data_IF_616858007370
#
_entry.id   IF_616858007370
#
_cell.length_a   1.000
_cell.length_b   1.000
_cell.length_c   1.000
_cell.angle_alpha   90.00
_cell.angle_beta   90.00
_cell.angle_gamma   90.00
#
_symmetry.space_group_name_H-M   'P 1'
#
loop_
_entity.id
_entity.type
_entity.pdbx_description
1 polymer ?
#
# COMPACT_ATOMS: atom_id res chain seq x y z
N UNK A 1 -15.02 -16.13 20.38
CA UNK A 1 -14.06 -16.71 20.52
C UNK A 1 -12.70 -15.96 21.41
N UNK A 2 -13.35 -15.66 22.63
CA UNK A 2 -12.15 -14.33 23.36
C UNK A 2 -12.11 -14.93 25.09
N UNK A 3 -12.84 -16.08 25.53
CA UNK A 3 -13.18 -16.04 26.74
C UNK A 3 -11.73 -16.72 27.05
N UNK A 4 -10.83 -17.52 26.50
CA UNK A 4 -9.37 -17.98 26.50
C UNK A 4 -8.59 -17.09 26.96
N UNK A 5 -8.33 -16.15 25.91
CA UNK A 5 -7.54 -14.78 26.72
C UNK A 5 -7.63 -13.29 27.46
N UNK A 6 -9.03 -13.79 27.79
CA UNK A 6 -9.58 -13.27 29.22
C UNK A 6 -9.58 -13.81 30.61
N UNK A 7 -9.70 -15.19 30.22
CA UNK A 7 -9.24 -15.77 31.55
C UNK A 7 -7.90 -16.02 31.36
N UNK A 8 -6.47 -16.25 30.82
CA UNK A 8 -4.94 -15.66 30.59
C UNK A 8 -4.79 -14.28 31.12
N UNK A 9 -5.73 -13.10 31.27
CA UNK A 9 -5.31 -12.21 30.93
C UNK A 9 -5.64 -11.39 32.78
N UNK A 10 -6.74 -12.57 33.50
CA UNK A 10 -7.22 -12.48 34.86
C UNK A 10 -6.03 -13.27 35.99
N UNK A 11 -5.53 -14.52 35.46
CA UNK A 11 -5.07 -15.49 36.10
C UNK A 11 -3.54 -15.51 35.80
N UNK A 12 -2.69 -15.09 35.11
CA UNK A 12 -1.17 -15.16 34.93
C UNK A 12 -0.70 -13.86 35.74
N UNK A 13 -1.33 -12.30 35.77
CA UNK A 13 -0.95 -11.52 36.31
C UNK A 13 -0.74 -11.87 37.69
N UNK A 14 -1.80 -12.16 39.03
CA UNK A 14 -1.44 -12.63 39.76
C UNK A 14 -0.26 -13.54 40.25
N UNK A 15 -0.02 -14.48 39.26
CA UNK A 15 1.22 -15.93 39.88
C UNK A 15 2.27 -15.03 39.04
N UNK A 16 2.28 -14.35 38.33
CA UNK A 16 4.10 -13.52 38.07
C UNK A 16 3.99 -12.57 39.16
N UNK A 17 3.30 -12.08 39.79
CA UNK A 17 3.68 -11.35 40.81
C UNK A 17 3.93 -12.04 42.20
N UNK A 18 3.02 -12.76 42.34
CA UNK A 18 3.33 -14.21 43.49
C UNK A 18 4.95 -14.81 43.25
N UNK A 19 5.42 -15.02 41.92
CA UNK A 19 6.55 -15.39 41.35
C UNK A 19 7.53 -14.20 41.99
N UNK A 20 7.67 -12.96 40.93
CA UNK A 20 8.13 -11.84 41.34
C UNK A 20 8.63 -11.90 42.79
N UNK A 21 7.29 -11.49 43.48
CA UNK A 21 7.78 -11.70 44.85
C UNK A 21 8.39 -12.29 46.03
N UNK A 22 8.30 -13.91 45.74
CA UNK A 22 9.09 -15.22 45.82
C UNK A 22 11.29 -14.71 45.85
N UNK A 23 10.80 -14.33 44.51
CA UNK A 23 12.15 -13.99 44.08
C UNK A 23 13.00 -12.55 44.63
N UNK A 24 12.22 -11.92 44.76
CA UNK A 24 13.10 -10.69 45.45
C UNK A 24 12.76 -11.09 46.60
N UNK A 25 12.16 -11.93 47.51
CA UNK A 25 12.22 -12.74 49.29
C UNK A 25 13.55 -13.34 48.90
N UNK A 26 13.63 -14.29 47.84
CA UNK A 26 15.23 -14.98 48.30
C UNK A 26 16.53 -13.73 47.39
N UNK A 27 16.49 -13.00 46.73
CA UNK A 27 17.28 -12.30 46.83
C UNK A 27 17.84 -11.48 48.00
N UNK A 28 17.04 -11.14 48.70
CA UNK A 28 16.96 -10.63 50.25
C UNK A 28 17.67 -11.24 50.88
N UNK A 29 17.67 -12.82 51.34
CA UNK A 29 17.80 -13.64 52.07
C UNK A 29 19.40 -13.74 51.37
N UNK A 30 19.54 -14.29 50.39
CA UNK A 30 20.82 -14.54 49.82
C UNK A 30 21.59 -13.39 50.07
N UNK A 31 21.52 -12.08 49.76
CA UNK A 31 22.59 -10.89 50.42
C UNK A 31 22.43 -10.99 51.74
N UNK A 32 21.60 -10.90 52.54
CA UNK A 32 21.85 -11.41 54.15
C UNK A 32 22.96 -12.19 54.28
N UNK A 33 22.69 -13.26 53.77
CA UNK A 33 23.71 -14.71 54.05
C UNK A 33 24.85 -14.37 53.55
N UNK A 34 25.09 -13.85 52.15
CA UNK A 34 26.78 -12.89 51.68
C UNK A 34 27.23 -12.32 53.11
N UNK A 35 26.28 -11.22 53.47
CA UNK A 35 26.83 -10.51 54.23
C UNK A 35 27.32 -10.90 55.47
N UNK A 36 27.22 -12.54 56.04
CA UNK A 36 28.07 -13.37 57.16
C UNK A 36 29.00 -13.98 56.69
N UNK A 37 29.66 -13.80 57.51
CA UNK A 37 31.11 -14.73 57.42
C UNK A 37 30.80 -16.55 57.38
N UNK A 38 29.51 -16.90 57.50
CA UNK A 38 29.34 -18.18 57.05
C UNK A 38 29.26 -18.78 56.08
N UNK A 39 29.81 -18.41 54.52
CA UNK A 39 29.92 -19.31 53.96
C UNK A 39 31.53 -19.42 53.40
N UNK A 40 31.74 -20.33 52.47
CA UNK A 40 32.72 -20.89 52.11
C UNK A 40 32.85 -19.97 50.70
N UNK A 41 34.16 -19.44 50.29
CA UNK A 41 34.39 -18.54 49.19
C UNK A 41 33.72 -18.96 47.52
N UNK A 42 33.64 -20.53 47.42
CA UNK A 42 33.02 -20.82 45.94
C UNK A 42 31.63 -20.80 46.47
N UNK A 43 30.69 -20.89 47.52
CA UNK A 43 29.36 -20.82 47.50
C UNK A 43 29.35 -19.34 47.96
N UNK A 44 29.94 -18.28 48.13
CA UNK A 44 29.67 -17.19 47.99
C UNK A 44 29.61 -16.82 47.28
N UNK A 45 30.78 -16.88 45.92
CA UNK A 45 30.43 -16.80 44.76
C UNK A 45 29.44 -17.38 43.96
N UNK A 46 29.25 -18.40 44.52
CA UNK A 46 27.99 -18.79 43.00
C UNK A 46 26.29 -18.19 43.52
N UNK A 47 26.33 -18.06 45.17
CA UNK A 47 25.18 -17.10 45.40
C UNK A 47 25.47 -15.49 44.99
N UNK A 48 26.48 -15.18 44.93
CA UNK A 48 26.58 -13.57 44.42
C UNK A 48 26.24 -13.73 42.38
N UNK A 49 26.77 -15.03 42.19
CA UNK A 49 26.43 -14.95 40.40
C UNK A 49 24.55 -15.04 40.23
N UNK A 50 24.10 -16.31 41.77
CA UNK A 50 22.63 -16.26 41.67
C UNK A 50 21.67 -15.33 42.18
N UNK A 51 22.28 -14.36 42.86
CA UNK A 51 21.91 -13.03 42.91
C UNK A 51 21.57 -11.99 42.23
N UNK A 52 23.23 -11.74 41.60
CA UNK A 52 23.16 -11.33 40.00
C UNK A 52 21.77 -11.61 38.76
N UNK A 53 22.03 -12.83 38.33
CA UNK A 53 20.74 -13.12 37.62
C UNK A 53 19.69 -12.91 38.35
N UNK A 54 19.11 -13.30 39.51
CA UNK A 54 17.60 -12.95 40.07
C UNK A 54 17.00 -11.40 39.99
N UNK A 55 17.97 -11.01 40.32
CA UNK A 55 18.28 -9.17 40.94
C UNK A 55 18.16 -8.34 39.32
N UNK A 56 19.19 -9.08 38.33
CA UNK A 56 18.60 -8.65 37.35
C UNK A 56 17.33 -8.56 36.36
N UNK A 57 17.17 -9.62 36.69
CA UNK A 57 15.37 -10.44 35.91
C UNK A 57 14.58 -9.21 36.23
N UNK A 58 14.57 -8.93 37.95
CA UNK A 58 13.44 -8.07 38.35
C UNK A 58 13.72 -6.74 38.00
N UNK A 59 14.57 -6.31 37.78
CA UNK A 59 15.22 -4.99 37.55
C UNK A 59 14.82 -4.44 36.12
N UNK A 60 15.09 -5.59 35.38
CA UNK A 60 14.13 -5.73 34.09
C UNK A 60 12.53 -5.34 34.11
N UNK A 61 11.95 -5.67 34.77
CA UNK A 61 10.37 -5.79 35.45
C UNK A 61 10.22 -4.18 35.99
N UNK A 62 11.22 -3.15 35.85
CA UNK A 62 11.20 -2.20 36.70
C UNK A 62 11.50 -1.80 38.00
N UNK A 63 11.84 -2.99 38.68
CA UNK A 63 12.36 -2.95 40.44
C UNK A 63 13.76 -2.61 41.05
N UNK A 64 13.64 -1.08 40.70
CA UNK A 64 14.89 -0.43 41.02
C UNK A 64 15.56 -0.65 42.62
N UNK A 65 15.19 -1.30 43.43
CA UNK A 65 15.35 -2.04 44.50
C UNK A 65 16.55 -3.04 44.18
N UNK A 66 16.32 -4.15 43.07
CA UNK A 66 16.58 -5.02 42.83
C UNK A 66 18.05 -4.59 41.69
N UNK A 67 17.71 -3.54 41.01
CA UNK A 67 18.94 -2.80 40.16
C UNK A 67 20.17 -2.45 41.17
N UNK A 68 19.41 -1.52 41.98
CA UNK A 68 20.53 -1.49 42.88
C UNK A 68 21.71 -2.31 44.00
N UNK A 69 21.03 -3.34 43.80
CA UNK A 69 21.31 -4.43 44.67
C UNK A 69 22.10 -5.45 43.48
N UNK A 70 21.57 -5.44 42.41
CA UNK A 70 22.55 -6.40 41.46
C UNK A 70 23.65 -5.30 41.51
N UNK A 71 23.93 -3.84 40.86
CA UNK A 71 24.87 -3.31 40.72
C UNK A 71 26.02 -3.41 42.24
N UNK A 72 25.67 -3.50 43.22
CA UNK A 72 26.34 -3.89 44.47
C UNK A 72 27.01 -4.82 44.49
N UNK A 73 26.58 -6.02 44.00
CA UNK A 73 27.23 -7.37 43.95
C UNK A 73 28.03 -7.80 42.41
N UNK A 74 27.33 -7.21 41.51
CA UNK A 74 28.26 -7.16 39.87
C UNK A 74 29.03 -6.69 39.48
N UNK A 75 30.22 -6.89 38.86
CA UNK A 75 31.42 -6.24 38.60
C UNK A 75 31.40 -4.87 37.81
N UNK A 76 30.16 -4.96 36.73
CA UNK A 76 29.23 -4.10 36.05
C UNK A 76 28.01 -3.76 36.26
N UNK A 77 27.53 -2.76 36.28
CA UNK A 77 25.87 -1.65 36.42
C UNK A 77 24.81 -2.86 35.34
N UNK A 78 24.26 -2.67 35.72
CA UNK A 78 23.49 -2.94 34.60
C UNK A 78 22.73 -2.12 33.45
N UNK A 79 23.24 -0.31 33.71
CA UNK A 79 23.41 0.65 32.79
C UNK A 79 24.48 0.69 31.82
N UNK A 80 25.88 0.14 32.43
CA UNK A 80 27.18 -0.07 31.57
C UNK A 80 26.86 -1.69 30.98
N UNK A 81 26.08 -2.69 31.15
CA UNK A 81 26.06 -3.40 30.34
C UNK A 81 24.68 -3.01 29.21
N UNK A 82 23.95 -2.43 29.48
CA UNK A 82 22.69 -2.00 28.71
C UNK A 82 23.24 -1.70 27.70
N UNK A 83 24.24 0.23 27.73
CA UNK A 83 25.08 1.14 27.32
C UNK A 83 25.69 0.20 26.40
N UNK A 84 26.49 -0.94 26.70
CA UNK A 84 27.19 -1.87 25.87
C UNK A 84 26.67 -2.51 24.88
N UNK A 85 25.45 -3.21 25.36
CA UNK A 85 24.49 -3.78 24.67
C UNK A 85 24.08 -2.65 23.16
N UNK A 86 23.68 -1.70 23.53
CA UNK A 86 23.14 -0.50 22.76
C UNK A 86 24.21 0.03 21.65
N UNK A 87 25.39 0.04 21.88
CA UNK A 87 27.07 0.43 21.19
C UNK A 87 27.21 -0.46 19.99
N UNK A 88 26.88 -1.85 21.08
CA UNK A 88 27.26 -3.11 19.39
C UNK A 88 26.14 -3.44 18.83
N UNK A 89 24.77 -3.30 19.20
CA UNK A 89 23.74 -2.86 18.37
C UNK A 89 23.56 -1.88 17.38
N UNK A 90 24.02 -0.54 18.00
CA UNK A 90 24.42 0.65 16.91
C UNK A 90 25.21 -0.06 15.56
N UNK A 91 26.74 -0.69 15.72
CA UNK A 91 27.49 -0.94 15.52
C UNK A 91 27.07 -1.90 14.10
N UNK A 92 25.98 -2.91 14.26
CA UNK A 92 25.35 -3.68 13.47
C UNK A 92 24.68 -3.31 12.74
N UNK A 93 23.64 -2.15 13.41
CA UNK A 93 22.72 -1.29 12.21
C UNK A 93 23.40 -0.79 11.42
N UNK A 94 24.86 0.02 11.81
CA UNK A 94 25.21 0.77 11.08
C UNK A 94 26.18 0.56 9.51
N UNK A 95 26.49 -0.98 10.06
CA UNK A 95 27.28 -1.45 8.92
C UNK A 95 25.96 -2.64 7.76
N UNK A 96 24.98 -2.42 8.37
CA UNK A 96 23.84 -3.27 7.66
C UNK A 96 23.49 -1.91 6.96
N UNK A 97 23.39 -0.80 7.34
CA UNK A 97 22.63 0.40 6.38
C UNK A 97 23.84 1.18 5.89
N UNK A 98 25.13 1.16 6.01
CA UNK A 98 26.42 1.42 5.66
C UNK A 98 26.34 2.90 5.58
N UNK A 99 25.90 3.56 7.12
CA UNK A 99 25.71 4.99 6.94
C UNK A 99 25.80 4.99 8.48
N UNK A 100 25.91 6.14 8.73
CA UNK A 100 26.07 5.87 10.87
C UNK A 100 24.62 6.66 11.37
N UNK A 101 24.30 6.12 12.30
CA UNK A 101 23.39 6.75 13.33
C UNK A 101 23.44 7.74 13.96
N UNK A 102 24.17 7.71 14.65
CA UNK A 102 24.45 9.10 15.65
C UNK A 102 25.83 10.17 14.85
N UNK A 103 25.77 11.38 16.07
CA UNK A 103 26.46 12.44 15.71
C UNK A 103 28.08 12.29 16.34
N UNK A 104 28.89 10.89 15.63
CA UNK A 104 29.48 11.04 16.49
C UNK A 104 29.63 9.10 16.85
N UNK A 105 31.46 8.98 17.68
CA UNK A 105 31.35 7.90 18.25
C UNK A 105 30.95 7.96 19.17
N UNK A 106 29.66 8.41 19.96
CA UNK A 106 29.18 7.97 21.34
C UNK A 106 28.24 7.21 20.88
N UNK A 107 28.34 6.07 21.85
CA UNK A 107 26.81 5.24 21.83
C UNK A 107 25.56 6.03 22.45
N UNK A 108 24.78 5.46 21.68
CA UNK A 108 23.39 5.61 21.79
C UNK A 108 23.30 5.41 23.70
N UNK A 109 22.44 6.43 24.51
CA UNK A 109 22.30 5.50 25.96
C UNK A 109 21.42 4.68 26.02
N UNK A 110 20.26 4.31 25.20
CA UNK A 110 19.12 3.10 25.35
C UNK A 110 18.64 2.72 24.06
N UNK A 111 17.81 1.88 24.25
CA UNK A 111 18.14 0.78 22.93
C UNK A 111 16.56 1.87 22.29
N UNK A 112 15.53 2.82 22.86
CA UNK A 112 14.65 3.45 22.14
C UNK A 112 15.31 4.18 21.62
N UNK A 113 15.93 4.94 22.48
CA UNK A 113 17.05 6.46 21.53
C UNK A 113 17.77 6.08 20.49
N UNK A 114 18.48 4.74 19.87
CA UNK A 114 19.07 3.93 18.65
C UNK A 114 17.67 3.89 17.75
N UNK A 115 16.70 3.36 18.20
CA UNK A 115 15.90 2.69 17.59
C UNK A 115 15.09 3.91 16.70
N UNK A 116 14.99 4.64 17.47
CA UNK A 116 13.85 6.08 17.07
C UNK A 116 14.78 7.12 16.24
N UNK A 117 16.37 6.72 16.34
CA UNK A 117 17.36 7.46 15.56
C UNK A 117 17.01 7.09 13.77
N UNK A 118 17.43 5.48 14.37
CA UNK A 118 17.46 4.60 12.81
C UNK A 118 16.05 4.83 12.36
N UNK A 119 14.58 4.65 13.14
CA UNK A 119 13.43 4.96 11.76
C UNK A 119 13.51 6.67 11.09
N UNK A 120 14.17 7.98 12.11
CA UNK A 120 14.24 8.79 11.45
C UNK A 120 15.14 9.16 10.09
N UNK A 121 16.69 8.22 10.21
CA UNK A 121 17.35 8.33 9.14
C UNK A 121 16.78 7.59 8.02
N UNK A 122 16.03 6.17 8.11
CA UNK A 122 15.62 5.75 7.47
C UNK A 122 14.09 6.44 6.82
N UNK A 123 13.70 6.89 7.43
CA UNK A 123 12.33 7.74 6.67
C UNK A 123 13.11 8.81 5.89
N UNK A 124 13.82 9.56 6.54
CA UNK A 124 14.48 10.89 5.77
C UNK A 124 15.43 10.20 4.19
N UNK A 125 15.84 9.17 4.54
CA UNK A 125 16.35 8.62 3.17
C UNK A 125 15.08 8.02 2.16
N UNK A 126 14.13 7.60 2.23
CA UNK A 126 12.86 7.02 1.92
C UNK A 126 12.39 8.38 1.16
N UNK A 127 11.98 9.16 2.36
CA UNK A 127 11.70 10.42 1.69
C UNK A 127 12.45 11.38 0.18
N UNK A 128 13.65 11.30 0.57
CA UNK A 128 14.57 11.70 -0.77
C UNK A 128 14.47 11.11 -1.97
N UNK A 129 14.62 9.36 -1.64
CA UNK A 129 14.30 8.79 -2.93
C UNK A 129 13.04 8.76 -3.59
N UNK A 130 11.99 9.05 -2.80
CA UNK A 130 10.49 9.44 -3.06
C UNK A 130 10.43 10.61 -4.02
N UNK A 131 11.03 11.78 -3.60
CA UNK A 131 11.22 13.12 -3.93
C UNK A 131 11.74 13.32 -4.97
N UNK A 132 13.52 12.50 -5.91
CA UNK A 132 14.10 12.44 -6.77
C UNK A 132 13.23 11.85 -7.18
N UNK A 133 12.25 10.38 -7.11
CA UNK A 133 11.82 9.76 -8.30
C UNK A 133 10.55 10.36 -8.82
N UNK A 134 9.93 11.35 -7.82
CA UNK A 134 8.89 12.21 -8.03
C UNK A 134 9.16 13.39 -9.17
N UNK A 135 10.74 14.11 -8.93
CA UNK A 135 10.99 14.80 -9.59
C UNK A 135 12.03 14.09 -10.71
N UNK A 136 12.01 12.84 -11.01
CA UNK A 136 12.37 12.27 -12.10
C UNK A 136 11.33 11.80 -12.89
N UNK A 137 10.32 11.77 -12.41
CA UNK A 137 8.50 11.60 -13.05
C UNK A 137 8.47 12.97 -13.62
N UNK A 138 8.07 14.02 -12.87
CA UNK A 138 7.78 15.09 -13.36
C UNK A 138 8.84 15.47 -14.38
N UNK A 139 10.25 15.37 -14.50
CA UNK A 139 10.91 16.00 -15.30
C UNK A 139 11.28 15.27 -16.60
N UNK A 140 10.83 13.53 -16.87
CA UNK A 140 9.95 13.06 -17.93
C UNK A 140 9.09 14.10 -18.64
N UNK A 141 9.74 14.91 -19.82
CA UNK A 141 8.72 15.82 -20.80
C UNK A 141 7.98 14.51 -21.07
N UNK A 142 6.38 14.19 -21.46
CA UNK A 142 5.76 13.64 -22.41
C UNK A 142 6.64 12.88 -23.35
N UNK A 143 7.05 10.96 -23.29
CA UNK A 143 7.92 10.88 -24.53
C UNK A 143 7.40 11.26 -25.85
N UNK A 144 7.98 10.92 -26.83
CA UNK A 144 7.88 11.28 -27.96
C UNK A 144 7.00 10.22 -28.68
N UNK A 145 6.67 9.04 -28.30
CA UNK A 145 5.50 7.74 -28.39
C UNK A 145 4.15 8.41 -27.65
N UNK A 146 4.00 8.81 -26.98
CA UNK A 146 3.19 9.80 -26.39
C UNK A 146 2.26 10.75 -27.22
N UNK A 147 2.92 11.39 -27.52
CA UNK A 147 2.65 12.63 -28.57
C UNK A 147 2.23 11.99 -29.82
N UNK A 148 3.21 10.73 -30.10
CA UNK A 148 2.58 10.47 -31.48
C UNK A 148 1.52 9.76 -31.40
N UNK A 149 0.85 9.28 -30.39
CA UNK A 149 -0.17 8.70 -29.97
C UNK A 149 -1.42 9.84 -30.19
N UNK A 150 -0.77 10.52 -29.38
CA UNK A 150 -1.92 11.58 -28.74
C UNK A 150 -2.12 12.62 -30.44
N UNK A 151 -1.32 12.26 -31.46
CA UNK A 151 -1.56 13.09 -32.61
C UNK A 151 -1.93 12.24 -33.61
N UNK A 152 -1.59 11.24 -33.75
CA UNK A 152 -2.31 9.62 -34.31
C UNK A 152 -3.96 9.69 -34.14
N UNK A 153 -4.34 9.75 -32.46
CA UNK A 153 -5.84 10.04 -31.94
C UNK A 153 -6.60 11.18 -32.74
N UNK A 154 -5.90 12.38 -32.36
CA UNK A 154 -6.52 13.46 -33.32
C UNK A 154 -6.50 13.58 -34.32
N UNK A 155 -5.94 13.28 -35.45
CA UNK A 155 -5.47 13.09 -36.94
C UNK A 155 -6.79 12.03 -37.14
N UNK A 156 -7.07 11.13 -36.47
CA UNK A 156 -7.97 9.66 -36.71
C UNK A 156 -9.33 10.45 -36.42
N UNK A 157 -9.80 11.35 -35.45
CA UNK A 157 -10.73 11.90 -34.63
C UNK A 157 -11.16 12.85 -35.86
N UNK A 158 -10.68 13.62 -36.45
CA UNK A 158 -10.97 14.59 -37.14
C UNK A 158 -11.13 14.24 -39.03
N UNK A 159 -10.44 13.22 -39.20
CA UNK A 159 -11.26 12.07 -40.59
C UNK A 159 -12.73 11.92 -40.34
N UNK A 160 -12.96 11.12 -39.10
CA UNK A 160 -14.20 10.97 -38.90
C UNK A 160 -14.97 11.84 -38.93
N UNK A 161 -14.89 13.00 -38.38
CA UNK A 161 -15.25 13.93 -38.73
C UNK A 161 -15.71 14.25 -39.94
N UNK A 162 -14.94 14.72 -40.70
CA UNK A 162 -14.65 14.86 -41.89
C UNK A 162 -15.76 14.18 -43.22
N UNK A 163 -15.70 13.05 -42.69
CA UNK A 163 -16.42 12.06 -43.58
C UNK A 163 -17.74 11.80 -42.87
N UNK A 164 -18.21 12.40 -42.12
CA UNK A 164 -19.57 12.46 -40.68
C UNK A 164 -20.15 13.66 -42.18
N UNK A 165 -19.08 14.40 -42.03
CA UNK A 165 -20.11 16.40 -42.97
C UNK A 165 -20.44 15.82 -43.92
N UNK A 166 -19.23 14.94 -44.78
CA UNK A 166 -19.87 14.43 -46.20
C UNK A 166 -20.49 14.56 -46.84
N UNK A 167 -20.79 12.96 -45.87
CA UNK A 167 -21.90 11.81 -46.24
C UNK A 167 -23.47 12.44 -45.65
N UNK A 168 -23.30 13.36 -44.24
CA UNK A 168 -24.07 13.94 -44.44
C UNK A 168 -25.09 14.82 -45.25
N UNK A 169 -24.24 16.01 -45.41
CA UNK A 169 -24.62 16.51 -47.12
C UNK A 169 -24.69 16.24 -48.21
N UNK A 170 -24.19 14.97 -48.60
CA UNK A 170 -24.52 14.32 -49.87
C UNK A 170 -25.66 13.53 -49.65
N UNK A 171 -26.58 13.08 -48.52
CA UNK A 171 -27.76 12.98 -48.42
C UNK A 171 -28.72 13.66 -47.95
N UNK A 172 -28.58 15.35 -47.09
CA UNK A 172 -29.45 16.18 -47.61
C UNK A 172 -30.05 16.47 -48.68
N UNK A 173 -28.75 17.10 -49.57
CA UNK A 173 -29.03 17.47 -51.20
C UNK A 173 -29.72 16.23 -51.82
N UNK A 174 -29.66 14.97 -51.50
CA UNK A 174 -30.53 13.72 -52.53
C UNK A 174 -32.00 13.50 -51.99
N UNK A 175 -32.14 14.25 -50.58
CA UNK A 175 -33.55 13.96 -49.84
C UNK A 175 -34.25 15.38 -49.83
N UNK A 176 -33.86 16.16 -50.87
CA UNK A 176 -34.41 17.84 -50.79
C UNK A 176 -35.93 17.45 -50.93
N UNK A 177 -36.75 18.41 -50.51
CA UNK A 177 -37.98 17.92 -50.58
C UNK A 177 -39.22 19.35 -51.72
N UNK A 178 -38.13 19.84 -51.80
CA UNK A 178 -38.61 21.05 -52.83
C UNK A 178 -39.13 20.48 -53.99
N UNK A 179 -38.12 18.99 -54.13
CA UNK A 179 -38.16 19.10 -56.15
C UNK A 179 -39.26 17.79 -56.18
N UNK A 180 -40.37 17.66 -55.53
CA UNK A 180 -41.37 16.45 -55.53
C UNK A 180 -42.54 17.27 -55.61
N UNK A 181 -43.59 17.09 -56.54
CA UNK A 181 -44.58 17.80 -56.63
C UNK A 181 -46.26 16.79 -56.40
N UNK A 182 -45.67 15.95 -55.53
CA UNK A 182 -46.64 14.39 -55.31
C UNK A 182 -46.06 14.73 -53.60
N UNK A 183 -47.31 14.90 -53.06
CA UNK A 183 -48.05 15.06 -51.51
C UNK A 183 -47.25 13.83 -50.30
N UNK A 184 -47.05 12.54 -51.23
CA UNK A 184 -46.92 11.59 -50.31
C UNK A 184 -45.54 11.41 -50.79
N UNK A 185 -44.97 11.49 -51.60
CA UNK A 185 -43.34 11.26 -51.83
C UNK A 185 -42.55 12.72 -50.68
N UNK A 186 -43.36 13.82 -50.33
CA UNK A 186 -42.66 14.63 -49.64
C UNK A 186 -42.67 14.57 -48.56
N UNK A 187 -43.99 13.70 -47.85
CA UNK A 187 -43.94 13.04 -46.31
C UNK A 187 -42.73 11.91 -46.25
N UNK A 188 -42.61 11.03 -47.44
CA UNK A 188 -41.56 10.18 -47.07
C UNK A 188 -40.41 10.98 -46.92
N UNK A 189 -39.81 11.54 -47.75
CA UNK A 189 -38.57 12.40 -48.06
C UNK A 189 -38.23 13.35 -46.34
N UNK A 190 -39.62 13.96 -46.45
CA UNK A 190 -39.35 14.61 -44.70
C UNK A 190 -39.29 14.09 -43.85
N UNK A 191 -39.66 12.60 -43.46
CA UNK A 191 -39.67 11.95 -42.92
C UNK A 191 -38.08 10.99 -42.64
N UNK A 192 -37.71 11.07 -44.25
CA UNK A 192 -35.85 10.45 -44.13
C UNK A 192 -34.85 11.55 -43.63
N UNK A 193 -35.06 12.73 -43.96
CA UNK A 193 -34.88 13.80 -43.84
C UNK A 193 -34.17 14.19 -41.93
N UNK A 194 -35.52 14.16 -41.47
CA UNK A 194 -35.51 13.80 -39.85
C UNK A 194 -34.53 12.74 -39.26
N UNK A 195 -34.57 11.33 -39.75
CA UNK A 195 -33.45 10.20 -39.23
C UNK A 195 -32.60 10.94 -39.27
N UNK A 196 -32.48 11.54 -41.05
CA UNK A 196 -30.68 11.56 -41.64
C UNK A 196 -30.18 13.07 -40.40
N UNK A 197 -30.81 13.49 -39.77
CA UNK A 197 -30.80 15.27 -38.93
C UNK A 197 -30.23 14.32 -37.59
N UNK A 198 -31.21 13.36 -37.05
CA UNK A 198 -31.29 12.62 -35.81
C UNK A 198 -29.70 11.68 -35.55
N UNK A 199 -29.57 11.24 -37.19
CA UNK A 199 -28.35 10.50 -37.09
C UNK A 199 -27.05 11.31 -37.15
N UNK A 200 -26.97 12.43 -37.45
CA UNK A 200 -25.88 13.14 -37.65
C UNK A 200 -25.58 14.21 -36.48
N UNK A 201 -26.55 14.32 -35.43
CA UNK A 201 -26.47 14.83 -34.06
C UNK A 201 -25.80 14.04 -33.25
N UNK A 202 -26.34 12.62 -33.38
CA UNK A 202 -25.54 11.60 -32.56
C UNK A 202 -23.84 11.29 -32.97
N UNK A 203 -23.30 11.75 -34.25
CA UNK A 203 -22.88 11.33 -34.67
C UNK A 203 -22.52 10.27 -36.03
N UNK A 204 -23.09 9.43 -35.63
CA UNK A 204 -23.63 7.81 -36.24
C UNK A 204 -23.35 7.57 -37.57
N UNK A 205 -22.16 7.63 -37.98
CA UNK A 205 -21.54 7.48 -39.07
C UNK A 205 -22.08 5.99 -40.20
N UNK A 206 -22.65 5.05 -39.53
CA UNK A 206 -23.17 3.80 -39.37
C UNK A 206 -24.83 3.91 -40.21
N UNK A 207 -25.37 4.60 -38.96
CA UNK A 207 -26.84 4.85 -39.63
C UNK A 207 -27.19 6.17 -40.96
N UNK A 208 -26.00 6.92 -40.88
CA UNK A 208 -25.94 7.65 -41.91
C UNK A 208 -25.63 6.81 -43.71
N UNK A 209 -24.73 5.83 -43.35
CA UNK A 209 -24.53 4.77 -44.42
C UNK A 209 -25.64 4.22 -44.95
N UNK A 210 -26.41 3.67 -43.40
CA UNK A 210 -27.50 2.66 -43.94
C UNK A 210 -28.72 3.45 -44.27
N UNK A 211 -28.76 4.53 -44.06
CA UNK A 211 -29.67 5.79 -45.01
C UNK A 211 -29.39 6.16 -46.38
N UNK A 212 -28.16 6.10 -46.62
CA UNK A 212 -27.94 6.18 -47.80
C UNK A 212 -27.97 4.88 -48.68
N UNK A 213 -27.83 3.77 -48.50
CA UNK A 213 -27.97 2.43 -48.90
C UNK A 213 -29.40 1.75 -49.06
N UNK A 214 -30.43 2.43 -48.42
CA UNK A 214 -31.55 2.34 -48.23
C UNK A 214 -32.12 3.07 -49.43
N UNK A 215 -32.11 4.54 -49.33
CA UNK A 215 -32.14 5.15 -50.73
C UNK A 215 -32.43 4.98 -52.04
N UNK A 216 -30.81 4.39 -52.49
CA UNK A 216 -29.89 3.75 -53.35
C UNK A 216 -30.79 2.32 -53.83
N UNK A 217 -31.37 2.14 -53.17
CA UNK A 217 -32.46 0.46 -53.94
C UNK A 217 -31.56 -0.92 -53.80
N UNK A 218 -30.73 -0.58 -52.45
CA UNK A 218 -29.47 -2.06 -52.61
C UNK A 218 -29.86 -2.53 -50.95
N UNK A 219 -30.87 -2.59 -50.66
CA UNK A 219 -31.23 -3.28 -49.83
C UNK A 219 -32.71 -4.27 -49.63
N UNK A 220 -32.20 -5.33 -50.63
CA UNK A 220 -33.37 -6.24 -50.60
C UNK A 220 -33.21 -7.11 -49.25
N UNK A 221 -34.74 -7.12 -48.82
CA UNK A 221 -34.91 -7.93 -47.33
C UNK A 221 -34.68 -9.27 -47.60
N UNK A 222 -33.69 -9.65 -46.42
CA UNK A 222 -33.72 -11.09 -46.07
C UNK A 222 -34.74 -11.50 -45.22
N UNK A 223 -36.00 -11.88 -46.05
CA UNK A 223 -37.32 -12.78 -45.51
C UNK A 223 -36.99 -14.09 -44.04
N UNK A 224 -37.86 -13.84 -42.89
CA UNK A 224 -37.82 -14.85 -41.88
C UNK A 224 -39.60 -14.74 -42.16
N UNK A 225 -39.65 -16.12 -42.33
CA UNK A 225 -40.62 -16.93 -41.23
C UNK A 225 -41.19 -17.99 -42.09
N UNK A 226 -40.84 -19.71 -41.44
CA UNK A 226 -41.32 -20.76 -41.99
C UNK A 226 -42.95 -21.15 -42.46
N UNK A 227 -43.04 -22.35 -42.73
CA UNK A 227 -43.28 -23.32 -41.82
C UNK A 227 -42.57 -24.79 -42.23
N UNK A 228 -42.10 -25.36 -41.02
CA UNK A 228 -41.73 -27.02 -41.01
C UNK A 228 -43.01 -27.61 -41.92
N UNK A 229 -42.63 -29.30 -42.08
CA UNK A 229 -43.13 -30.18 -41.74
C UNK A 229 -42.34 -31.06 -42.10
N UNK A 230 -42.43 -32.49 -41.66
CA UNK A 230 -41.80 -33.77 -41.99
C UNK A 230 -41.62 -34.25 -43.48
N UNK A 231 -40.73 -35.20 -43.90
CA UNK A 231 -40.48 -36.21 -43.24
C UNK A 231 -40.32 -37.55 -44.06
N UNK A 232 -39.20 -38.78 -44.47
CA UNK A 232 -39.26 -39.17 -45.44
C UNK A 232 -40.49 -40.65 -45.16
N UNK A 233 -40.06 -41.81 -46.07
CA UNK A 233 -38.51 -42.47 -46.50
C UNK A 233 -38.20 -42.14 -47.65
#
# INVERSE_FOLDING_TARGET
MDTHHALFASRIPPLERQRDDCMRQMVLLIDARLKQKSLSKKHSRMASELLCNLASGLAMLGDADMQALHDAHSPHSLAEEEKAATADLQQVMEDVFGHSLGDGDTPFESLDELMRAAMEKMGASQATRQADKEQRAAKRKKSASQLRKEALATSQAQDAGGALRTLYRQLATALHPDREPDVQEQLRKTALVKEANAAYERRDLLALLQLQLRRSGRWRQGRHAGPGKAGPP
#
